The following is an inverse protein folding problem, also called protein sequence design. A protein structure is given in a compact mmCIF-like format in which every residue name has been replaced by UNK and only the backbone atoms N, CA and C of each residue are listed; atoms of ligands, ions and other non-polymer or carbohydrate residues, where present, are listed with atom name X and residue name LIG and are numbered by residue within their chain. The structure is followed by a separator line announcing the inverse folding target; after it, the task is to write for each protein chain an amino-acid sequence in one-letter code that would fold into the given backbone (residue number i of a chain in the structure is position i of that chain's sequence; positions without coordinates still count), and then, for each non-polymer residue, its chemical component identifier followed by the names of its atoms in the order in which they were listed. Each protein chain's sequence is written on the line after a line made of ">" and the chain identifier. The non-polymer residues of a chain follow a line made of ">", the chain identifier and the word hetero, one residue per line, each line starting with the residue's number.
data_IF_696321207441
#
_entry.id   IF_696321207441
#
_cell.length_a   1.000
_cell.length_b   1.000
_cell.length_c   1.000
_cell.angle_alpha   90.00
_cell.angle_beta   90.00
_cell.angle_gamma   90.00
#
_symmetry.space_group_name_H-M   'P 1'
#
loop_
_entity.id
_entity.type
_entity.pdbx_description
1 polymer ?
#
# COMPACT_ATOMS: atom_id res chain seq x y z
N UNK A 1 8.59 -5.15 26.50
CA UNK A 1 8.24 -5.13 24.72
C UNK A 1 7.25 -3.97 24.20
N UNK A 2 6.38 -4.37 25.18
CA UNK A 2 5.08 -2.98 24.75
C UNK A 2 5.27 -1.95 24.93
N UNK A 3 5.65 -1.78 26.16
CA UNK A 3 5.98 0.19 26.79
C UNK A 3 7.01 0.66 26.10
N UNK A 4 7.83 0.09 25.16
CA UNK A 4 8.84 0.69 24.60
C UNK A 4 7.96 0.94 23.55
N UNK A 5 7.46 0.62 22.75
CA UNK A 5 6.70 0.97 21.58
C UNK A 5 5.19 1.94 21.92
N UNK A 6 4.91 1.51 23.29
CA UNK A 6 3.87 3.04 24.06
C UNK A 6 5.00 4.15 23.74
N UNK A 7 6.14 4.10 24.41
CA UNK A 7 6.90 5.35 24.80
C UNK A 7 7.12 6.17 23.41
N UNK A 8 7.71 4.94 22.03
CA UNK A 8 7.55 5.62 21.39
C UNK A 8 6.59 6.24 20.12
N UNK A 9 5.48 5.74 20.35
CA UNK A 9 4.18 6.54 19.78
C UNK A 9 3.95 7.78 20.70
N UNK A 10 3.93 7.65 21.53
CA UNK A 10 3.27 8.40 22.38
C UNK A 10 5.22 9.85 22.92
N UNK A 11 6.46 9.48 22.62
CA UNK A 11 7.40 10.89 22.59
C UNK A 11 6.83 11.19 20.98
N UNK A 12 6.74 10.39 20.17
CA UNK A 12 6.23 11.04 18.47
C UNK A 12 4.88 11.89 18.53
N UNK A 13 3.88 11.46 19.16
CA UNK A 13 2.69 12.79 19.40
C UNK A 13 3.52 13.66 20.36
N UNK A 14 3.61 13.25 20.90
CA UNK A 14 4.22 14.67 22.42
C UNK A 14 4.89 15.55 21.49
N UNK A 15 6.24 15.18 20.54
CA UNK A 15 7.14 15.72 19.97
C UNK A 15 6.44 16.67 18.40
N UNK A 16 5.35 16.07 18.34
CA UNK A 16 4.63 16.66 16.85
C UNK A 16 3.76 17.58 17.71
N UNK A 17 3.01 17.40 18.92
CA UNK A 17 2.25 19.11 19.35
C UNK A 17 2.87 19.96 20.10
N UNK A 18 4.68 20.16 19.92
CA UNK A 18 5.70 20.68 19.96
C UNK A 18 5.84 22.26 18.90
N UNK A 19 6.03 21.20 17.79
CA UNK A 19 6.38 21.55 16.43
C UNK A 19 5.48 21.67 15.31
N UNK A 20 5.21 23.33 15.15
CA UNK A 20 4.67 23.71 14.12
C UNK A 20 5.37 23.60 13.06
N UNK A 21 4.54 22.72 12.04
CA UNK A 21 5.25 22.20 10.81
C UNK A 21 5.19 23.73 9.84
N UNK A 22 5.70 23.46 8.49
CA UNK A 22 5.23 24.93 7.44
C UNK A 22 4.71 24.00 6.48
N UNK A 23 3.82 24.66 5.44
CA UNK A 23 2.98 23.99 5.21
C UNK A 23 3.58 23.16 3.82
N UNK A 24 4.92 23.67 3.41
CA UNK A 24 5.80 22.69 2.72
C UNK A 24 5.92 21.29 3.42
N UNK A 25 6.03 21.47 4.75
CA UNK A 25 6.66 20.24 5.17
C UNK A 25 5.17 19.39 5.83
N UNK A 26 3.89 20.00 6.14
CA UNK A 26 2.64 19.52 5.69
C UNK A 26 2.68 18.62 4.85
N UNK A 27 2.39 19.10 3.72
CA UNK A 27 2.10 18.78 2.40
C UNK A 27 2.71 17.29 2.20
N UNK A 28 4.03 17.45 2.61
CA UNK A 28 4.89 16.49 2.62
C UNK A 28 5.01 15.23 3.18
N UNK A 29 4.88 15.98 4.73
CA UNK A 29 4.02 14.47 4.91
C UNK A 29 3.05 13.80 5.06
N UNK A 30 1.82 14.95 4.66
CA UNK A 30 0.46 14.37 3.90
C UNK A 30 0.64 13.17 2.54
N UNK A 31 1.59 13.82 1.99
CA UNK A 31 2.41 12.40 0.53
C UNK A 31 3.06 11.40 1.17
N UNK A 32 3.40 11.28 2.06
CA UNK A 32 4.45 10.40 2.89
C UNK A 32 3.80 8.68 2.68
N UNK A 33 2.46 8.63 3.12
CA UNK A 33 1.95 7.19 3.34
C UNK A 33 1.57 6.48 2.32
N UNK A 34 1.03 7.69 1.16
CA UNK A 34 1.28 7.13 -0.78
C UNK A 34 2.36 7.12 -0.72
N UNK A 35 3.12 7.79 -0.49
CA UNK A 35 4.84 7.86 -1.28
C UNK A 35 5.44 6.18 -0.86
N UNK A 36 5.45 6.00 0.16
CA UNK A 36 5.98 4.40 0.58
C UNK A 36 4.99 3.46 0.48
N UNK A 37 3.89 3.54 0.30
CA UNK A 37 2.89 2.17 -0.27
C UNK A 37 3.47 2.52 -2.02
N UNK A 38 3.64 3.68 -2.55
CA UNK A 38 4.02 3.13 -3.73
C UNK A 38 5.64 2.41 -3.95
N UNK A 39 6.59 3.05 -3.09
CA UNK A 39 8.23 2.78 -2.99
C UNK A 39 7.80 0.82 -2.86
N UNK A 40 7.54 0.35 -1.64
CA UNK A 40 6.69 -0.69 -1.04
C UNK A 40 6.23 -1.61 -2.60
N UNK A 41 5.27 -1.42 -2.62
CA UNK A 41 4.19 -1.88 -3.90
C UNK A 41 5.29 -1.66 -5.34
N UNK A 42 6.18 -0.65 -5.78
CA UNK A 42 7.21 -1.13 -6.80
C UNK A 42 8.04 -1.98 -6.69
N UNK A 43 8.54 -2.34 -5.45
CA UNK A 43 9.83 -3.23 -5.20
C UNK A 43 9.18 -4.83 -5.38
N UNK A 44 7.73 -4.57 -5.12
CA UNK A 44 7.06 -5.81 -4.75
C UNK A 44 7.06 -6.22 -6.27
N UNK A 45 6.34 -5.69 -7.04
CA UNK A 45 5.73 -5.54 -8.54
C UNK A 45 6.71 -6.20 -9.34
N UNK A 46 7.91 -5.38 -9.19
CA UNK A 46 9.49 -5.39 -9.88
C UNK A 46 9.92 -6.65 -9.61
N UNK A 47 9.36 -7.45 -7.99
CA UNK A 47 10.13 -8.79 -7.93
C UNK A 47 8.96 -9.72 -8.36
N UNK A 48 7.66 -8.95 -8.68
CA UNK A 48 6.48 -10.06 -8.98
C UNK A 48 6.60 -10.80 -10.53
N UNK A 49 5.89 -12.26 -10.45
CA UNK A 49 5.77 -12.83 -12.00
C UNK A 49 4.37 -11.68 -12.62
N UNK A 50 4.07 -12.60 -14.02
CA UNK A 50 3.16 -12.33 -14.80
C UNK A 50 1.53 -11.95 -13.75
N UNK A 51 1.71 -12.96 -13.04
CA UNK A 51 0.34 -13.47 -12.07
C UNK A 51 0.18 -11.33 -11.38
N UNK A 52 1.02 -11.15 -10.88
CA UNK A 52 1.03 -10.11 -9.82
C UNK A 52 0.99 -8.47 -10.45
N UNK A 53 1.67 -8.31 -11.82
CA UNK A 53 1.03 -7.36 -12.73
C UNK A 53 -0.07 -7.11 -13.64
N UNK A 54 -0.76 -8.55 -13.68
CA UNK A 54 -2.25 -8.82 -14.17
C UNK A 54 -3.04 -8.38 -13.22
N UNK A 55 -2.93 -8.89 -11.84
CA UNK A 55 -3.83 -8.25 -10.99
C UNK A 55 -3.84 -6.77 -10.29
N UNK A 56 -2.08 -6.06 -10.71
CA UNK A 56 -2.25 -4.62 -10.42
C UNK A 56 -3.41 -3.88 -11.67
N UNK A 57 -2.87 -4.59 -12.93
CA UNK A 57 -3.92 -3.09 -14.20
C UNK A 57 -5.68 -3.53 -14.12
N UNK A 58 -5.78 -4.78 -13.30
CA UNK A 58 -7.49 -5.25 -12.95
C UNK A 58 -8.09 -4.21 -11.54
N UNK A 59 -7.09 -4.28 -11.00
CA UNK A 59 -7.21 -3.23 -9.72
C UNK A 59 -6.92 -1.68 -9.94
N UNK A 60 -6.14 -1.34 -10.91
CA UNK A 60 -5.78 -0.29 -11.58
C UNK A 60 -7.45 0.41 -12.45
N UNK A 61 -7.88 -0.78 -13.22
CA UNK A 61 -9.03 -0.47 -13.96
C UNK A 61 -10.10 -0.58 -12.70
N UNK A 62 -9.81 -1.16 -12.00
CA UNK A 62 -11.52 -1.49 -11.05
C UNK A 62 -11.69 0.29 -10.53
N UNK A 63 -10.35 0.72 -9.93
CA UNK A 63 -10.51 1.74 -8.73
C UNK A 63 -10.68 2.95 -9.39
N UNK A 64 -10.45 3.21 -11.03
CA UNK A 64 -11.11 4.37 -11.63
C UNK A 64 -12.21 4.45 -12.47
N UNK A 65 -13.21 3.24 -12.31
CA UNK A 65 -14.28 2.72 -12.52
C UNK A 65 -14.92 2.80 -11.79
N UNK A 66 -14.94 2.42 -10.06
CA UNK A 66 -15.74 1.92 -8.94
C UNK A 66 -15.71 2.92 -7.98
N UNK A 67 -14.29 3.89 -7.74
CA UNK A 67 -13.82 4.22 -6.37
C UNK A 67 -14.15 3.36 -5.55
N UNK A 68 -14.52 2.29 -5.33
CA UNK A 68 -15.10 1.41 -4.34
C UNK A 68 -13.61 0.30 -3.84
N UNK A 69 -13.23 0.57 -2.75
CA UNK A 69 -11.46 -0.14 -2.22
C UNK A 69 -12.28 -1.05 -2.35
N UNK A 70 -13.23 -1.84 -1.77
CA UNK A 70 -13.55 -3.44 -1.36
C UNK A 70 -14.15 -4.21 -2.83
N UNK A 71 -14.34 -3.48 -3.66
CA UNK A 71 -14.05 -4.35 -4.90
C UNK A 71 -13.27 -4.27 -5.78
N UNK A 72 -11.58 -2.85 -5.45
CA UNK A 72 -10.51 -3.46 -5.96
C UNK A 72 -9.92 -4.47 -5.02
N UNK A 73 -9.78 -4.61 -3.65
CA UNK A 73 -9.31 -5.46 -3.37
C UNK A 73 -9.80 -7.12 -3.82
N UNK A 74 -11.10 -7.17 -3.40
CA UNK A 74 -11.70 -8.83 -3.88
C UNK A 74 -11.00 -9.15 -5.47
N UNK A 75 -10.95 -8.05 -5.93
CA UNK A 75 -10.56 -8.20 -7.81
C UNK A 75 -9.69 -8.34 -8.00
N UNK A 76 -8.30 -7.88 -7.33
CA UNK A 76 -6.77 -7.98 -7.31
C UNK A 76 -6.73 -9.29 -6.48
N UNK A 77 -6.97 -9.75 -5.18
CA UNK A 77 -6.80 -10.93 -4.76
C UNK A 77 -7.22 -11.96 -5.48
N UNK A 78 -8.64 -12.21 -6.10
CA UNK A 78 -8.93 -12.79 -7.17
C UNK A 78 -8.31 -13.24 -8.35
N UNK A 79 -7.86 -12.17 -8.67
CA UNK A 79 -7.02 -11.97 -10.19
C UNK A 79 -5.52 -12.94 -9.85
N UNK A 80 -4.74 -12.43 -8.41
CA UNK A 80 -3.64 -13.35 -8.40
C UNK A 80 -3.84 -14.65 -8.06
N UNK A 81 -4.93 -15.13 -7.19
CA UNK A 81 -5.33 -16.53 -6.74
C UNK A 81 -5.86 -17.29 -8.21
N UNK A 82 -6.11 -16.85 -9.45
CA UNK A 82 -7.16 -17.44 -10.79
C UNK A 82 -5.37 -17.70 -11.31
N UNK A 83 -4.53 -16.87 -11.30
CA UNK A 83 -3.51 -16.75 -12.42
C UNK A 83 -2.46 -17.79 -11.71
N UNK A 84 -2.11 -17.48 -10.70
CA UNK A 84 -1.28 -18.29 -9.36
C UNK A 84 -1.61 -19.95 -9.91
N UNK A 85 -2.66 -20.30 -9.55
CA UNK A 85 -3.30 -21.53 -9.40
C UNK A 85 -3.53 -22.01 -10.61
N UNK A 86 -3.87 -21.42 -11.87
CA UNK A 86 -3.65 -21.99 -13.23
C UNK A 86 -2.11 -22.24 -13.82
N UNK A 87 -1.37 -21.33 -13.21
CA UNK A 87 0.08 -21.39 -13.30
C UNK A 87 1.06 -22.83 -13.08
N UNK A 88 0.12 -22.58 -11.58
CA UNK A 88 1.09 -23.75 -10.72
C UNK A 88 0.42 -24.98 -10.71
N UNK A 89 -0.73 -25.59 -11.79
CA UNK A 89 -1.03 -26.49 -12.64
C UNK A 89 -0.21 -27.04 -13.71
N UNK A 90 0.58 -26.13 -13.92
CA UNK A 90 1.08 -26.84 -15.40
C UNK A 90 2.87 -26.67 -15.33
N UNK A 91 3.25 -26.31 -14.06
CA UNK A 91 5.02 -26.58 -13.88
C UNK A 91 5.03 -27.71 -12.48
#
# INVERSE_FOLDING_TARGET
>A
MSGISYVTKAGGFWLLNRVDPSDTTRDALDALPGGVLIAFLSVRLLNGGPPEWGAALVVVAIVRQTDSVLLAMASGVGVVVILRGGIGTLA
#
